data_IF_665464818340
#
_entry.id   IF_665464818340
#
_cell.length_a   1.000
_cell.length_b   1.000
_cell.length_c   1.000
_cell.angle_alpha   90.00
_cell.angle_beta   90.00
_cell.angle_gamma   90.00
#
_symmetry.space_group_name_H-M   'P 1'
#
loop_
_entity.id
_entity.type
_entity.pdbx_description
1 polymer ?
#
# COMPACT_ATOMS: atom_id res chain seq x y z
N UNK A 1 9.59 4.62 1.05
CA UNK A 1 8.06 3.93 -0.07
C UNK A 1 7.93 2.42 -0.21
N UNK A 2 7.41 2.11 -0.25
CA UNK A 2 7.16 0.35 -0.43
C UNK A 2 7.02 0.43 -2.24
N UNK A 3 6.35 1.18 -2.56
CA UNK A 3 6.88 1.14 -4.67
C UNK A 3 6.70 2.52 -4.89
N UNK A 4 8.01 2.55 -5.86
CA UNK A 4 8.17 3.62 -6.62
C UNK A 4 7.76 3.73 -8.52
N UNK A 5 7.69 5.05 -8.85
CA UNK A 5 7.77 5.08 -9.83
C UNK A 5 8.20 6.16 -10.45
N UNK A 6 8.81 5.99 -11.51
CA UNK A 6 9.91 7.25 -12.17
C UNK A 6 9.39 7.84 -13.08
N UNK A 7 9.55 9.27 -13.00
CA UNK A 7 8.69 10.08 -13.68
C UNK A 7 9.40 10.38 -15.27
N UNK A 8 8.36 10.21 -16.31
CA UNK A 8 8.61 10.04 -17.46
C UNK A 8 8.48 11.48 -18.52
N UNK A 9 8.66 11.87 -19.32
CA UNK A 9 8.35 13.01 -20.20
C UNK A 9 7.13 13.08 -20.64
N UNK A 10 6.24 14.72 -19.66
CA UNK A 10 4.95 14.59 -20.02
C UNK A 10 4.03 13.85 -19.04
N UNK A 11 4.66 13.42 -17.95
CA UNK A 11 3.63 13.02 -16.46
C UNK A 11 3.09 14.06 -16.24
N UNK A 12 1.65 14.36 -15.45
CA UNK A 12 1.06 15.02 -14.52
C UNK A 12 0.64 13.95 -13.07
N UNK A 13 0.18 14.48 -12.22
CA UNK A 13 -0.42 13.64 -11.52
C UNK A 13 -1.53 12.58 -12.08
N UNK A 14 -2.51 13.30 -12.60
CA UNK A 14 -3.21 12.43 -12.88
C UNK A 14 -3.09 11.36 -13.98
N UNK A 15 -2.09 11.49 -14.97
CA UNK A 15 -1.13 10.24 -15.51
C UNK A 15 -0.55 9.48 -14.68
N UNK A 16 0.04 9.73 -13.77
CA UNK A 16 0.46 9.06 -12.83
C UNK A 16 -0.34 8.18 -12.00
N UNK A 17 -1.76 8.86 -11.42
CA UNK A 17 -2.69 7.87 -11.32
C UNK A 17 -3.33 7.63 -11.64
N UNK A 18 -3.13 7.76 -13.00
CA UNK A 18 -4.25 6.33 -14.30
C UNK A 18 -3.57 5.65 -14.52
N UNK A 19 -1.91 5.66 -14.57
CA UNK A 19 -0.98 4.65 -14.63
C UNK A 19 -0.57 3.65 -13.49
N UNK A 20 -0.72 3.64 -12.36
CA UNK A 20 -0.05 3.37 -10.77
C UNK A 20 -1.47 3.18 -10.18
N UNK A 21 -2.58 3.69 -10.06
CA UNK A 21 -3.48 3.73 -9.15
C UNK A 21 -3.04 4.55 -7.90
N UNK A 22 -2.22 5.55 -7.61
CA UNK A 22 -2.04 6.18 -6.31
C UNK A 22 -2.94 7.02 -6.68
N UNK A 23 -3.51 7.17 -5.81
CA UNK A 23 -5.00 8.73 -5.85
C UNK A 23 -3.89 9.90 -5.55
N UNK A 24 -4.01 11.35 -6.11
CA UNK A 24 -3.20 12.60 -5.91
C UNK A 24 -3.15 13.16 -4.58
N UNK A 25 -3.92 12.61 -3.61
CA UNK A 25 -3.85 12.83 -1.96
C UNK A 25 -2.51 11.90 -1.55
N UNK A 26 -2.54 10.81 -1.99
CA UNK A 26 -1.87 9.99 -1.41
C UNK A 26 -0.43 10.04 -2.17
N UNK A 27 -0.10 10.45 -3.57
CA UNK A 27 0.77 10.82 -3.48
C UNK A 27 1.27 12.62 -2.93
N UNK A 28 0.96 12.90 -2.90
CA UNK A 28 1.34 14.15 -2.29
C UNK A 28 1.79 13.74 -0.68
N UNK A 29 0.54 13.31 -0.09
CA UNK A 29 1.23 13.29 1.00
C UNK A 29 2.75 12.16 1.19
N UNK A 30 3.00 11.04 0.36
CA UNK A 30 3.94 10.03 0.43
C UNK A 30 5.22 11.35 -0.27
N UNK A 31 4.74 12.21 -1.17
CA UNK A 31 6.15 12.82 -1.76
C UNK A 31 5.87 14.53 -1.79
N UNK A 32 6.22 14.84 -0.09
CA UNK A 32 6.18 16.50 0.74
C UNK A 32 6.74 17.37 -0.14
N UNK A 33 7.41 16.98 -1.38
CA UNK A 33 8.58 18.37 -2.27
C UNK A 33 8.02 18.11 -3.68
N UNK A 34 6.38 17.78 -4.29
CA UNK A 34 6.03 17.66 -5.29
C UNK A 34 4.90 18.62 -4.91
N UNK A 35 4.61 20.30 -5.92
CA UNK A 35 3.66 21.15 -5.43
C UNK A 35 1.85 20.54 -5.60
N UNK A 36 1.07 21.35 -5.87
CA UNK A 36 -0.83 20.62 -6.06
C UNK A 36 -0.73 20.57 -7.18
N UNK A 37 0.05 21.34 -8.17
CA UNK A 37 0.12 20.92 -10.03
C UNK A 37 1.11 19.92 -10.18
N UNK A 38 1.54 19.49 -9.88
CA UNK A 38 2.89 18.09 -10.34
C UNK A 38 3.53 18.95 -11.16
N UNK A 39 3.42 20.43 -11.39
CA UNK A 39 4.47 21.33 -11.94
C UNK A 39 5.98 21.18 -12.20
N UNK A 40 6.28 20.58 -10.81
CA UNK A 40 7.52 20.69 -10.33
C UNK A 40 8.27 19.08 -10.52
N UNK A 41 7.74 18.51 -11.43
CA UNK A 41 8.06 17.38 -11.55
C UNK A 41 9.22 16.77 -12.32
N UNK A 42 10.37 16.36 -12.68
CA UNK A 42 11.29 16.20 -13.19
C UNK A 42 11.71 14.72 -13.78
N UNK A 43 11.84 14.83 -14.82
CA UNK A 43 11.94 13.59 -15.62
C UNK A 43 13.56 12.89 -14.93
N UNK A 44 12.77 11.85 -14.71
CA UNK A 44 13.58 10.67 -13.99
C UNK A 44 13.92 10.84 -12.54
N UNK A 45 13.01 12.03 -12.10
CA UNK A 45 12.76 11.63 -10.45
C UNK A 45 11.73 10.62 -9.97
N UNK A 46 11.95 9.93 -9.01
CA UNK A 46 11.93 8.58 -8.40
C UNK A 46 10.94 9.26 -6.94
N UNK A 47 9.27 8.80 -7.43
CA UNK A 47 8.52 9.54 -6.40
C UNK A 47 7.68 8.21 -5.89
N UNK A 48 7.76 8.16 -4.06
CA UNK A 48 6.98 7.20 -3.81
C UNK A 48 5.35 6.88 -4.26
N UNK A 49 5.05 5.79 -4.50
CA UNK A 49 3.96 5.99 -4.91
C UNK A 49 2.68 5.04 -3.97
N UNK A 50 3.51 4.18 -3.05
CA UNK A 50 3.29 3.20 -2.29
C UNK A 50 4.13 3.85 -1.00
N UNK A 51 3.46 4.14 0.52
CA UNK A 51 4.39 4.01 1.82
C UNK A 51 5.45 2.96 1.88
N UNK A 52 4.90 1.87 1.83
CA UNK A 52 5.44 1.11 2.01
C UNK A 52 4.68 -0.51 2.36
N UNK A 53 3.73 -0.59 2.49
CA UNK A 53 2.65 -1.84 3.01
C UNK A 53 2.14 -1.85 1.69
N UNK A 54 3.29 -1.87 0.61
CA UNK A 54 3.07 -2.88 -0.86
C UNK A 54 2.81 -4.34 -0.28
N UNK A 55 2.16 -5.06 -0.92
CA UNK A 55 2.18 -6.50 -0.43
C UNK A 55 2.85 -7.31 -0.81
N UNK A 56 4.39 -7.49 -0.11
CA UNK A 56 5.64 -7.84 -0.22
C UNK A 56 5.55 -8.90 0.58
N UNK A 57 5.51 -9.49 1.39
CA UNK A 57 5.14 -10.79 1.95
C UNK A 57 3.32 -11.14 2.21
N UNK A 58 2.68 -12.32 1.83
CA UNK A 58 1.68 -12.60 1.75
C UNK A 58 1.31 -13.54 3.36
N UNK A 59 0.81 -13.94 3.38
CA UNK A 59 -0.06 -14.94 4.19
C UNK A 59 -1.51 -15.78 3.95
N UNK A 60 -1.51 -16.61 3.79
CA UNK A 60 -2.48 -17.98 3.35
C UNK A 60 -3.51 -18.29 4.57
N UNK A 61 -4.32 -17.72 5.11
CA UNK A 61 -5.40 -18.02 6.20
C UNK A 61 -5.51 -19.86 5.94
N UNK A 62 -4.98 -20.12 7.35
CA UNK A 62 -5.19 -21.85 7.64
C UNK A 62 -6.28 -22.02 8.65
N UNK A 63 -7.14 -23.08 8.96
CA UNK A 63 -8.03 -23.24 9.84
C UNK A 63 -7.33 -23.16 11.10
N UNK A 64 -8.19 -22.66 11.73
CA UNK A 64 -8.01 -22.07 13.49
C UNK A 64 -6.80 -21.12 13.71
N UNK A 65 -6.82 -20.01 12.53
CA UNK A 65 -6.04 -18.79 12.64
C UNK A 65 -7.09 -17.79 12.90
N UNK A 66 -6.47 -16.61 14.13
CA UNK A 66 -6.83 -15.44 14.12
C UNK A 66 -5.97 -14.53 13.80
N UNK A 67 -6.40 -13.09 13.81
CA UNK A 67 -5.27 -11.53 13.68
C UNK A 67 -4.50 -11.68 14.75
N UNK A 68 -4.60 -12.49 16.16
CA UNK A 68 -3.60 -12.14 16.82
C UNK A 68 -2.42 -13.47 16.39
N UNK A 69 -2.65 -14.25 16.30
CA UNK A 69 -1.75 -15.32 15.59
C UNK A 69 -1.50 -15.13 14.52
N UNK A 70 -1.87 -14.53 13.49
CA UNK A 70 -0.65 -14.22 12.32
C UNK A 70 -0.46 -13.08 12.50
N UNK A 71 -0.33 -12.15 12.74
CA UNK A 71 0.41 -10.76 13.91
C UNK A 71 1.72 -11.52 14.65
N UNK A 72 1.34 -12.32 15.40
CA UNK A 72 2.29 -12.76 16.20
C UNK A 72 3.55 -13.44 14.97
N UNK A 73 2.95 -14.26 14.37
CA UNK A 73 3.64 -14.93 12.85
C UNK A 73 4.41 -14.64 12.32
N UNK A 74 4.03 -13.27 11.98
CA UNK A 74 4.52 -12.24 10.78
C UNK A 74 5.36 -11.28 11.05
N UNK A 75 4.67 -10.78 12.59
CA UNK A 75 5.49 -9.60 12.71
C UNK A 75 5.11 -8.26 12.78
N UNK A 76 3.27 -8.78 12.36
CA UNK A 76 2.67 -7.03 12.09
C UNK A 76 2.01 -6.93 13.32
N UNK A 77 1.98 -5.46 13.18
CA UNK A 77 0.72 -4.76 14.47
C UNK A 77 -0.61 -5.21 13.25
N UNK A 78 -1.54 -5.32 14.54
CA UNK A 78 -2.98 -5.13 13.99
C UNK A 78 -3.36 -4.35 12.81
N UNK A 79 -2.86 -2.76 13.77
CA UNK A 79 -3.21 -1.61 12.73
C UNK A 79 -2.73 -1.83 11.68
N UNK A 80 -1.44 -2.24 11.12
CA UNK A 80 -0.89 -2.39 9.87
C UNK A 80 -2.01 -3.86 8.92
N UNK A 81 -2.18 -4.74 9.81
CA UNK A 81 -2.35 -6.38 8.99
C UNK A 81 -3.88 -5.65 8.48
N UNK A 82 -4.98 -4.69 9.23
CA UNK A 82 -5.89 -3.86 9.25
C UNK A 82 -5.75 -3.30 7.96
N UNK A 83 -4.86 -2.39 7.76
CA UNK A 83 -4.87 -1.40 6.87
C UNK A 83 -4.68 -1.60 5.57
N UNK A 84 -3.53 -2.87 5.95
CA UNK A 84 -2.96 -4.06 4.38
C UNK A 84 -4.61 -4.88 4.22
N UNK A 85 -5.46 -4.70 4.78
CA UNK A 85 -6.25 -5.98 4.40
C UNK A 85 -7.90 -5.21 4.78
N UNK A 86 -8.54 -4.19 4.08
CA UNK A 86 -9.62 -3.34 4.13
C UNK A 86 -10.36 -4.30 4.38
N UNK A 87 -10.84 -6.05 3.60
CA UNK A 87 -11.84 -7.07 3.92
C UNK A 87 -11.81 -7.27 4.88
N UNK A 88 -10.69 -7.20 5.68
CA UNK A 88 -10.55 -7.99 7.44
C UNK A 88 -11.45 -6.85 8.11
N UNK A 89 -12.48 -7.56 8.88
CA UNK A 89 -13.55 -6.54 9.67
C UNK A 89 -12.49 -6.32 10.94
N UNK A 90 -13.10 -5.51 12.18
CA UNK A 90 -12.37 -5.15 12.96
C UNK A 90 -12.30 -6.16 14.24
N UNK A 91 -13.18 -7.36 13.98
CA UNK A 91 -13.45 -8.36 14.83
C UNK A 91 -12.34 -9.71 14.26
N UNK A 92 -11.59 -9.31 13.14
CA UNK A 92 -11.10 -10.30 12.23
C UNK A 92 -12.18 -12.19 12.34
N UNK A 93 -13.45 -11.75 12.51
CA UNK A 93 -14.34 -12.50 12.09
C UNK A 93 -15.05 -13.19 10.84
N UNK A 94 -14.28 -12.69 10.25
CA UNK A 94 -14.44 -13.02 8.41
C UNK A 94 -13.29 -13.52 7.78
N UNK A 95 -12.53 -14.41 8.33
CA UNK A 95 -11.22 -14.87 7.61
C UNK A 95 -11.51 -16.04 7.01
N UNK A 96 -11.45 -16.40 5.57
CA UNK A 96 -12.01 -17.50 5.10
C UNK A 96 -10.33 -18.58 5.05
N UNK A 97 -9.97 -19.55 5.16
CA UNK A 97 -9.38 -20.63 4.84
C UNK A 97 -8.81 -20.41 3.52
N UNK A 98 -7.47 -19.99 3.59
CA UNK A 98 -7.54 -20.27 1.96
C UNK A 98 -7.76 -18.82 1.55
N UNK A 99 -8.12 -17.66 2.13
CA UNK A 99 -7.37 -16.06 2.00
C UNK A 99 -5.99 -15.64 1.99
N UNK A 100 -5.57 -15.06 1.11
CA UNK A 100 -4.18 -14.24 1.01
C UNK A 100 -4.67 -12.97 1.61
N UNK A 101 -3.97 -13.38 2.88
CA UNK A 101 -3.68 -11.45 3.70
C UNK A 101 -2.15 -11.36 3.36
N UNK A 102 -2.14 -9.80 3.23
CA UNK A 102 -0.99 -8.93 3.09
C UNK A 102 -0.35 -8.45 4.73
N UNK A 103 0.92 -9.26 4.67
CA UNK A 103 1.53 -8.97 6.11
C UNK A 103 3.18 -8.62 5.77
N UNK A 104 3.47 -7.30 5.30
CA UNK A 104 4.36 -6.82 4.59
C UNK A 104 4.51 -5.01 4.81
#
# INVERSE_FOLDING_TARGET
CGTSYTVKSGDTCSAIESSTGVSDATLHALNPSINSGCTNLQIGQVLCISSGSGCTKTYTVVSGDTCSAIESRTGVSDAQLHAMNPSINSGCTNLQIGQVLCVS
#
